data_IF_562922537170
#
_entry.id   IF_562922537170
#
_cell.length_a   1.000
_cell.length_b   1.000
_cell.length_c   1.000
_cell.angle_alpha   90.00
_cell.angle_beta   90.00
_cell.angle_gamma   90.00
#
_symmetry.space_group_name_H-M   'P 1'
#
loop_
_entity.id
_entity.type
_entity.pdbx_description
1 polymer ?
#
# COMPACT_ATOMS: atom_id res chain seq x y z
N UNK A 1 -19.10 2.04 21.87
CA UNK A 1 -18.47 0.78 21.11
C UNK A 1 -18.20 -0.14 21.65
N UNK A 2 -18.13 -1.32 22.02
CA UNK A 2 -17.69 -2.39 22.65
C UNK A 2 -16.15 -3.00 22.02
N UNK A 3 -15.43 -2.74 22.09
CA UNK A 3 -14.17 -3.40 21.13
C UNK A 3 -13.41 -4.45 22.56
N UNK A 4 -13.01 -5.17 21.53
CA UNK A 4 -11.82 -6.24 22.76
C UNK A 4 -10.72 -5.25 22.95
N UNK A 5 -10.00 -5.89 24.53
CA UNK A 5 -9.25 -5.27 25.45
C UNK A 5 -7.82 -4.96 24.66
N UNK A 6 -7.78 -6.36 23.49
CA UNK A 6 -6.05 -6.03 23.25
C UNK A 6 -6.05 -4.84 22.04
N UNK A 7 -7.38 -4.86 21.49
CA UNK A 7 -7.36 -3.06 20.45
C UNK A 7 -6.80 -2.18 20.50
N UNK A 8 -6.12 -1.24 22.72
CA UNK A 8 -5.93 -0.68 23.34
C UNK A 8 -4.19 -0.74 22.92
N UNK A 9 -3.68 -1.96 22.52
CA UNK A 9 -2.17 -2.45 22.20
C UNK A 9 -2.10 -2.00 21.17
N UNK A 10 -2.47 -1.61 19.93
CA UNK A 10 -1.94 -1.10 18.64
C UNK A 10 -1.72 0.60 18.55
N UNK A 11 -0.81 0.68 18.39
CA UNK A 11 0.21 1.91 18.07
C UNK A 11 -0.75 2.53 16.81
N UNK A 12 -0.65 3.99 16.71
CA UNK A 12 -1.07 4.53 15.28
C UNK A 12 0.42 4.71 14.55
N UNK A 13 -0.21 4.74 13.03
CA UNK A 13 0.21 4.94 12.20
C UNK A 13 1.35 6.23 12.21
N UNK A 14 2.61 6.74 12.18
CA UNK A 14 3.39 8.05 11.95
C UNK A 14 3.55 8.30 10.55
N UNK A 15 3.87 7.25 9.82
CA UNK A 15 4.57 7.50 8.33
C UNK A 15 3.37 8.66 7.56
N UNK A 16 2.29 8.16 7.49
CA UNK A 16 1.13 9.19 6.77
C UNK A 16 1.07 10.69 7.81
N UNK A 17 1.11 10.67 8.76
CA UNK A 17 1.13 11.70 9.58
C UNK A 17 2.02 12.73 9.08
N UNK A 18 3.65 12.47 8.72
CA UNK A 18 4.49 12.91 8.73
C UNK A 18 4.17 13.68 6.87
N UNK A 19 3.70 12.49 5.85
CA UNK A 19 3.19 12.33 4.42
C UNK A 19 2.37 13.80 4.39
N UNK A 20 1.54 13.44 5.38
CA UNK A 20 0.31 15.00 4.84
C UNK A 20 1.20 16.03 5.67
N UNK A 21 2.00 16.37 6.49
CA UNK A 21 2.96 17.39 6.94
C UNK A 21 3.81 17.90 5.70
N UNK A 22 4.67 16.93 5.02
CA UNK A 22 5.17 17.22 3.64
C UNK A 22 4.21 17.45 2.54
N UNK A 23 2.84 16.96 2.42
CA UNK A 23 2.36 17.70 1.21
C UNK A 23 1.69 19.19 1.53
N UNK A 24 1.10 19.50 2.89
CA UNK A 24 0.62 20.91 3.37
C UNK A 24 1.43 21.63 2.84
N UNK A 25 3.29 21.42 3.10
CA UNK A 25 4.28 22.27 2.76
C UNK A 25 4.79 22.63 1.19
N UNK A 26 4.31 20.68 1.08
CA UNK A 26 4.32 21.25 -0.85
C UNK A 26 3.81 22.61 -1.72
N UNK A 27 2.36 22.54 -0.98
CA UNK A 27 1.24 23.04 -1.24
C UNK A 27 1.68 24.61 -0.97
N UNK A 28 2.67 24.84 -0.37
CA UNK A 28 2.61 26.29 -0.05
C UNK A 28 3.78 26.55 -0.85
N UNK A 29 4.72 25.69 -2.07
CA UNK A 29 5.53 25.90 -2.71
C UNK A 29 7.10 25.58 -2.12
N UNK A 30 6.92 24.46 -1.31
CA UNK A 30 8.58 24.32 -0.48
C UNK A 30 8.86 22.90 -1.77
N UNK A 31 10.33 22.83 -1.92
CA UNK A 31 10.47 21.82 -2.14
C UNK A 31 11.01 21.38 -1.02
N UNK A 32 10.49 19.33 -1.23
CA UNK A 32 10.68 18.48 -0.21
C UNK A 32 11.07 16.89 -0.50
N UNK A 33 12.29 16.71 0.39
CA UNK A 33 12.15 15.63 0.25
C UNK A 33 11.82 14.43 0.92
N UNK A 34 11.29 13.50 0.48
CA UNK A 34 10.15 12.23 1.21
C UNK A 34 11.95 10.89 1.73
N UNK A 35 11.40 10.90 2.82
CA UNK A 35 12.44 9.60 3.59
C UNK A 35 11.34 8.96 4.20
N UNK A 36 10.27 9.12 4.35
CA UNK A 36 9.37 8.29 5.37
C UNK A 36 8.29 7.67 4.70
N UNK A 37 8.33 7.24 3.62
CA UNK A 37 7.73 6.22 3.34
C UNK A 37 8.54 5.02 2.30
N UNK A 38 8.33 3.95 2.61
CA UNK A 38 9.15 2.75 2.10
C UNK A 38 8.79 1.83 1.41
N UNK A 39 8.16 2.36 0.35
CA UNK A 39 7.55 2.01 -0.92
C UNK A 39 8.89 1.95 -2.43
N UNK A 40 8.80 0.96 -3.09
CA UNK A 40 9.90 1.76 -4.37
C UNK A 40 9.21 2.97 -4.75
N UNK A 41 9.87 3.43 -5.43
CA UNK A 41 10.04 4.92 -6.34
C UNK A 41 9.38 4.33 -8.20
N UNK A 42 9.73 2.99 -8.00
CA UNK A 42 9.63 2.01 -9.32
C UNK A 42 8.40 1.56 -9.89
N UNK A 43 8.10 1.42 -10.61
CA UNK A 43 6.88 1.62 -11.46
C UNK A 43 6.76 -0.32 -11.59
N UNK A 44 5.46 -1.22 -11.49
CA UNK A 44 5.48 -2.58 -11.40
C UNK A 44 5.81 -3.22 -12.80
N UNK A 45 6.89 -3.97 -12.91
CA UNK A 45 7.48 -4.46 -14.37
C UNK A 45 6.16 -5.02 -15.45
N UNK A 46 6.53 -4.22 -16.42
CA UNK A 46 5.17 -4.42 -17.51
C UNK A 46 5.26 -6.38 -17.81
N UNK A 47 5.85 -7.03 -17.59
CA UNK A 47 5.88 -8.53 -17.75
C UNK A 47 4.87 -8.87 -16.47
N UNK A 48 4.88 -8.62 -15.47
CA UNK A 48 4.08 -9.04 -14.31
C UNK A 48 2.19 -7.90 -14.48
N UNK A 49 2.61 -6.71 -15.11
CA UNK A 49 1.22 -6.09 -15.38
C UNK A 49 0.60 -6.82 -16.59
N UNK A 50 0.95 -7.77 -17.49
CA UNK A 50 0.77 -8.49 -18.54
C UNK A 50 -0.04 -9.69 -18.09
N UNK A 51 0.86 -10.47 -16.97
CA UNK A 51 0.30 -11.69 -16.64
C UNK A 51 -0.65 -11.54 -15.80
N UNK A 52 -1.00 -10.45 -14.99
CA UNK A 52 -1.69 -10.43 -14.10
C UNK A 52 -3.23 -9.74 -15.07
N UNK A 53 -2.87 -9.32 -15.78
CA UNK A 53 -4.27 -9.02 -17.18
C UNK A 53 -4.81 -10.26 -17.98
N UNK A 54 -3.68 -10.74 -18.43
CA UNK A 54 -4.39 -12.12 -18.68
C UNK A 54 -5.01 -12.98 -17.41
N UNK A 55 -4.50 -13.45 -16.86
CA UNK A 55 -5.09 -14.25 -15.45
C UNK A 55 -6.35 -13.58 -15.02
N UNK A 56 -6.62 -12.37 -15.17
CA UNK A 56 -8.16 -11.79 -15.68
C UNK A 56 -8.82 -12.62 -16.31
N UNK A 57 -8.30 -12.54 -18.08
CA UNK A 57 -9.32 -12.95 -19.23
C UNK A 57 -9.50 -14.35 -19.02
N UNK A 58 -8.11 -15.06 -18.34
CA UNK A 58 -8.75 -16.26 -18.13
C UNK A 58 -9.72 -17.11 -17.14
N UNK A 59 -10.01 -15.88 -16.51
CA UNK A 59 -11.42 -16.19 -15.40
C UNK A 59 -10.47 -16.53 -14.16
N UNK A 60 -9.32 -16.41 -13.88
CA UNK A 60 -8.64 -16.60 -12.32
C UNK A 60 -9.29 -15.77 -11.22
N UNK A 61 -10.49 -15.95 -11.18
CA UNK A 61 -11.37 -14.92 -9.97
C UNK A 61 -11.83 -15.74 -9.05
N UNK A 62 -11.62 -16.83 -8.60
CA UNK A 62 -12.27 -17.53 -7.77
C UNK A 62 -11.27 -18.14 -6.63
N UNK A 63 -11.81 -18.53 -5.40
CA UNK A 63 -10.83 -19.14 -4.83
C UNK A 63 -9.63 -20.34 -4.76
N UNK A 64 -8.55 -20.04 -4.42
CA UNK A 64 -7.51 -20.99 -4.29
C UNK A 64 -7.29 -21.97 -3.02
N UNK A 65 -6.24 -22.90 -3.16
CA UNK A 65 -6.04 -23.07 -1.67
C UNK A 65 -5.28 -22.49 -0.66
N UNK A 66 -5.92 -22.64 0.22
CA UNK A 66 -5.61 -21.78 1.60
C UNK A 66 -4.04 -21.37 1.55
N UNK A 67 -2.99 -22.23 0.94
CA UNK A 67 -1.21 -22.22 0.76
C UNK A 67 -0.93 -20.98 -0.09
N UNK A 68 -2.20 -21.04 -1.09
CA UNK A 68 -1.89 -20.38 -2.45
C UNK A 68 -1.74 -21.14 -3.70
N UNK A 69 -1.65 -20.89 -4.85
CA UNK A 69 -1.22 -21.30 -5.71
C UNK A 69 0.01 -21.68 -6.32
N UNK A 70 0.51 -22.84 -6.34
CA UNK A 70 2.11 -23.90 -6.22
C UNK A 70 3.03 -23.38 -7.29
#
# INVERSE_FOLDING_TARGET
MNVANRMSLLGTESAFDVLAKAKALEAQGKDIIHLEIGEPDFETPPHIKHAAAQALQNGYTHYVPTPGIP
#
